data_IF_475741777847
#
_entry.id   IF_475741777847
#
_cell.length_a   1.000
_cell.length_b   1.000
_cell.length_c   1.000
_cell.angle_alpha   90.00
_cell.angle_beta   90.00
_cell.angle_gamma   90.00
#
_symmetry.space_group_name_H-M   'P 1'
#
loop_
_entity.id
_entity.type
_entity.pdbx_description
1 polymer ?
#
# COMPACT_ATOMS: atom_id res chain seq x y z
N UNK A 1 9.50 38.40 -45.21
CA UNK A 1 8.81 39.03 -44.49
C UNK A 1 7.78 38.14 -43.56
N UNK A 2 8.04 37.15 -42.98
CA UNK A 2 8.88 37.43 -41.79
C UNK A 2 8.28 37.09 -40.65
N UNK A 3 7.58 35.65 -40.11
CA UNK A 3 7.01 35.63 -39.02
C UNK A 3 7.77 34.50 -38.21
N UNK A 4 8.84 34.93 -37.03
CA UNK A 4 9.54 33.53 -36.58
C UNK A 4 8.78 33.47 -35.33
N UNK A 5 8.03 32.17 -35.61
CA UNK A 5 7.35 31.34 -34.36
C UNK A 5 8.59 31.12 -33.66
N UNK A 6 9.07 31.32 -32.32
CA UNK A 6 10.19 30.98 -31.42
C UNK A 6 9.83 29.38 -31.16
N UNK A 7 10.90 28.65 -31.52
CA UNK A 7 10.79 27.09 -30.43
C UNK A 7 11.26 27.30 -29.11
N UNK A 8 10.58 27.12 -28.30
CA UNK A 8 11.15 26.92 -26.68
C UNK A 8 11.60 25.62 -25.94
N UNK A 9 12.86 25.35 -25.88
CA UNK A 9 13.21 24.35 -25.70
C UNK A 9 12.67 23.09 -24.69
N UNK A 10 12.83 22.22 -24.56
CA UNK A 10 12.25 21.15 -23.75
C UNK A 10 12.94 21.57 -22.45
N UNK A 11 11.23 21.31 -21.46
CA UNK A 11 12.51 21.08 -19.92
C UNK A 11 12.89 20.37 -19.71
N UNK A 12 14.16 20.23 -19.13
CA UNK A 12 14.25 18.55 -18.54
C UNK A 12 14.29 18.02 -17.37
N UNK A 13 14.20 16.82 -17.85
CA UNK A 13 13.40 15.10 -17.00
C UNK A 13 14.93 15.36 -15.94
N UNK A 14 14.50 16.00 -14.71
CA UNK A 14 15.65 15.97 -13.24
C UNK A 14 14.61 16.11 -12.41
N UNK A 15 13.19 16.15 -12.23
CA UNK A 15 12.76 16.16 -10.92
C UNK A 15 11.80 14.68 -10.57
N UNK A 16 11.71 13.57 -11.90
CA UNK A 16 11.38 12.56 -10.78
C UNK A 16 11.96 11.67 -9.94
N UNK A 17 13.77 11.91 -9.98
CA UNK A 17 14.14 10.88 -9.20
C UNK A 17 14.84 11.44 -7.26
N UNK A 18 13.96 12.18 -6.85
CA UNK A 18 14.18 12.37 -5.67
C UNK A 18 13.09 11.46 -4.63
N UNK A 19 12.60 10.41 -5.00
CA UNK A 19 12.21 9.32 -4.43
C UNK A 19 12.78 8.35 -4.25
N UNK A 20 14.45 8.22 -5.05
CA UNK A 20 15.68 7.18 -4.51
C UNK A 20 16.08 6.81 -3.28
N UNK A 21 15.04 6.03 -2.84
CA UNK A 21 15.47 4.81 -1.81
C UNK A 21 16.92 5.07 -1.87
N UNK A 22 17.22 5.23 -0.38
CA UNK A 22 18.51 5.06 0.49
C UNK A 22 18.37 3.80 0.77
N UNK A 23 19.10 3.20 0.36
CA UNK A 23 20.09 1.48 0.01
C UNK A 23 21.47 1.13 -0.33
N UNK A 24 22.00 0.98 0.66
CA UNK A 24 23.17 0.41 0.45
C UNK A 24 24.35 1.45 0.41
N UNK A 25 25.33 1.75 1.53
CA UNK A 25 26.65 1.83 1.82
C UNK A 25 27.04 0.56 2.24
N UNK A 26 28.09 -0.30 2.08
CA UNK A 26 28.09 -1.62 2.06
C UNK A 26 29.41 -1.71 3.12
N UNK A 27 29.82 -1.09 4.28
CA UNK A 27 30.91 -1.45 5.16
C UNK A 27 30.14 -1.21 6.57
N UNK A 28 29.13 -1.35 6.94
CA UNK A 28 28.64 -1.90 8.12
C UNK A 28 27.62 -3.46 8.31
N UNK A 29 27.72 -4.07 9.30
CA UNK A 29 26.88 -5.12 9.49
C UNK A 29 25.47 -4.43 9.93
N UNK A 30 24.80 -4.45 8.85
CA UNK A 30 22.88 -3.99 8.56
C UNK A 30 22.67 -5.36 10.20
N UNK A 31 22.41 -4.37 11.20
CA UNK A 31 21.39 -4.22 12.02
C UNK A 31 19.88 -4.02 11.37
N UNK A 32 19.13 -4.51 11.67
CA UNK A 32 17.44 -4.31 10.99
C UNK A 32 17.09 -3.12 11.16
N UNK A 33 15.95 -2.71 10.37
CA UNK A 33 15.06 -1.98 11.25
C UNK A 33 14.89 -0.58 11.31
N UNK A 34 15.15 0.05 9.94
CA UNK A 34 14.90 2.03 10.34
C UNK A 34 13.82 2.56 8.65
N UNK A 35 12.68 1.16 9.13
CA UNK A 35 11.67 1.59 8.29
C UNK A 35 10.88 2.42 9.54
N UNK A 36 11.00 3.93 9.27
CA UNK A 36 10.43 4.21 10.14
C UNK A 36 9.08 3.99 9.95
N UNK A 37 8.72 3.65 11.38
CA UNK A 37 7.66 2.47 12.01
C UNK A 37 6.59 3.40 11.52
N UNK A 38 5.78 3.25 10.20
CA UNK A 38 4.59 4.16 9.76
C UNK A 38 3.29 3.73 10.94
N UNK A 39 2.98 4.98 11.70
CA UNK A 39 1.80 4.83 12.68
C UNK A 39 0.44 5.29 12.28
N UNK A 40 -0.65 4.45 12.51
CA UNK A 40 -1.76 4.54 12.52
C UNK A 40 -2.38 5.90 13.27
N UNK A 41 -2.96 6.92 12.71
CA UNK A 41 -3.13 7.85 13.38
C UNK A 41 -4.85 8.71 13.42
N UNK A 42 -5.19 7.96 12.36
CA UNK A 42 -7.11 7.44 11.93
C UNK A 42 -7.13 6.39 11.29
N UNK A 43 -7.45 5.41 12.17
CA UNK A 43 -7.91 4.31 11.22
C UNK A 43 -8.70 4.23 10.00
N UNK A 44 -9.63 5.17 9.96
CA UNK A 44 -11.03 5.25 9.38
C UNK A 44 -10.54 5.76 7.84
N UNK A 45 -8.90 6.75 7.69
CA UNK A 45 -8.14 6.81 6.69
C UNK A 45 -7.63 5.18 6.18
N UNK A 46 -7.22 4.63 6.57
CA UNK A 46 -6.97 3.14 6.54
C UNK A 46 -8.12 2.15 5.84
N UNK A 47 -8.89 2.62 6.61
CA UNK A 47 -10.31 2.11 5.69
C UNK A 47 -10.68 2.43 4.97
N UNK A 48 -11.07 4.02 4.41
CA UNK A 48 -10.88 4.73 3.44
C UNK A 48 -10.20 4.35 2.22
N UNK A 49 -8.77 3.99 2.56
CA UNK A 49 -8.36 3.65 1.40
C UNK A 49 -7.77 2.29 0.86
N UNK A 50 -8.42 1.18 1.54
CA UNK A 50 -8.95 -0.05 1.37
C UNK A 50 -10.35 0.14 0.72
N UNK A 51 -11.37 0.85 0.91
CA UNK A 51 -12.51 1.00 0.20
C UNK A 51 -12.48 1.26 -1.27
N UNK A 52 -10.94 2.70 -1.49
CA UNK A 52 -10.79 2.91 -2.79
C UNK A 52 -10.09 2.19 -3.71
N UNK A 53 -10.06 0.84 -2.96
CA UNK A 53 -8.30 0.01 -4.04
C UNK A 53 -9.28 -1.01 -4.69
N UNK A 54 -10.59 -1.18 -4.62
CA UNK A 54 -11.42 -1.87 -6.03
C UNK A 54 -11.85 -0.89 -7.05
N UNK A 55 -11.42 0.13 -6.78
CA UNK A 55 -12.21 1.17 -7.57
C UNK A 55 -10.51 1.59 -8.70
N UNK A 56 -9.19 1.01 -8.51
CA UNK A 56 -8.29 1.47 -9.08
C UNK A 56 -8.46 0.95 -10.33
N UNK A 57 -8.79 1.09 -11.13
CA UNK A 57 -9.50 0.16 -12.70
C UNK A 57 -8.88 1.15 -13.83
N UNK A 58 -8.44 0.58 -15.19
CA UNK A 58 -8.48 1.39 -16.44
C UNK A 58 -8.65 0.53 -17.69
N UNK A 59 -9.28 0.62 -18.08
CA UNK A 59 -9.15 -0.64 -19.51
C UNK A 59 -8.58 0.37 -20.72
N UNK A 60 -7.50 1.23 -20.60
CA UNK A 60 -6.54 1.90 -21.94
C UNK A 60 -5.14 1.33 -20.94
N UNK A 61 -5.02 1.24 -19.70
CA UNK A 61 -3.97 0.79 -19.18
C UNK A 61 -4.53 -0.04 -17.66
N UNK A 62 -4.40 -1.03 -17.97
CA UNK A 62 -4.97 -2.39 -17.16
C UNK A 62 -3.45 -2.43 -15.91
N UNK A 63 -2.14 -2.71 -16.93
CA UNK A 63 -0.97 -2.98 -15.94
C UNK A 63 -0.48 -2.25 -14.61
N UNK A 64 -1.46 -0.34 -15.27
CA UNK A 64 -0.76 0.72 -14.37
C UNK A 64 -1.46 0.39 -13.40
N UNK A 65 -3.05 0.13 -13.34
CA UNK A 65 -4.38 0.16 -12.58
C UNK A 65 -3.38 -0.66 -11.72
N UNK A 66 -2.97 -1.87 -11.72
CA UNK A 66 -2.82 -3.30 -11.22
C UNK A 66 -1.31 -3.22 -10.76
N UNK A 67 -0.19 -2.23 -10.89
CA UNK A 67 0.88 -1.57 -10.26
C UNK A 67 0.25 -0.97 -9.11
N UNK A 68 -0.66 0.37 -9.21
CA UNK A 68 -1.40 1.06 -8.43
C UNK A 68 -1.84 0.32 -7.59
N UNK A 69 -2.70 -0.85 -7.68
CA UNK A 69 -3.02 -1.32 -6.78
C UNK A 69 -2.46 -2.27 -5.47
N UNK A 70 -1.04 -3.24 -6.43
CA UNK A 70 -0.38 -3.88 -5.78
C UNK A 70 0.50 -2.61 -4.92
N UNK A 71 0.80 -1.38 -5.04
CA UNK A 71 1.81 -0.07 -4.09
C UNK A 71 0.66 -0.20 -2.73
N UNK A 72 -0.46 0.36 -3.50
CA UNK A 72 -1.67 0.05 -2.23
C UNK A 72 -1.72 -0.83 -1.23
N UNK A 73 -1.71 -2.34 -1.74
CA UNK A 73 -1.86 -3.26 -0.97
C UNK A 73 -0.88 -3.23 0.19
N UNK A 74 0.83 -3.01 -0.64
CA UNK A 74 1.91 -2.86 -0.08
C UNK A 74 1.73 -1.22 1.05
N UNK A 75 1.42 -0.44 0.92
CA UNK A 75 1.07 0.65 2.04
C UNK A 75 0.07 0.01 3.50
N UNK A 76 -1.02 -0.96 2.68
CA UNK A 76 -2.01 -1.64 3.78
C UNK A 76 -1.10 -2.46 4.32
N UNK A 77 -0.09 -3.08 3.85
CA UNK A 77 0.51 -4.47 4.61
C UNK A 77 2.04 -3.71 5.70
N UNK A 78 2.46 -2.37 5.30
CA UNK A 78 3.12 -1.49 6.21
C UNK A 78 2.54 -1.00 7.38
N UNK A 79 1.41 -0.84 6.95
CA UNK A 79 0.15 -0.38 8.15
C UNK A 79 -0.06 -1.44 9.34
N UNK A 80 -0.42 -2.54 8.71
CA UNK A 80 -0.88 -4.08 9.82
C UNK A 80 0.88 -4.34 10.35
N UNK A 81 2.24 -3.90 9.87
CA UNK A 81 3.10 -4.41 9.92
C UNK A 81 3.67 -4.82 11.77
N UNK A 82 2.77 -3.54 12.71
CA UNK A 82 3.76 -3.17 13.72
C UNK A 82 2.45 -3.76 14.64
N UNK A 83 2.22 -4.33 15.70
CA UNK A 83 1.36 -4.86 16.84
C UNK A 83 0.53 -4.06 17.33
N UNK A 84 0.77 -2.94 17.31
CA UNK A 84 0.52 -1.63 17.74
C UNK A 84 -0.90 -1.23 16.93
N UNK A 85 -0.46 -0.67 15.34
CA UNK A 85 -1.41 -1.07 14.21
C UNK A 85 -2.27 -2.14 13.90
N UNK A 86 -2.08 -3.36 14.55
CA UNK A 86 -2.75 -4.37 14.36
C UNK A 86 -4.06 -3.92 14.89
N UNK A 87 -3.11 -3.69 16.44
CA UNK A 87 -4.66 -3.65 17.55
C UNK A 87 -5.60 -2.25 16.74
N UNK A 88 -4.75 -1.14 17.11
CA UNK A 88 -6.15 -0.21 16.29
C UNK A 88 -6.82 -0.30 15.24
N UNK A 89 -6.18 -1.44 14.31
CA UNK A 89 -6.91 -1.58 13.11
C UNK A 89 -8.00 -2.70 13.05
N UNK A 90 -8.04 -3.83 14.08
CA UNK A 90 -8.84 -4.64 14.06
C UNK A 90 -10.00 -3.94 15.15
N UNK A 91 -9.24 -3.01 16.16
CA UNK A 91 -10.36 -2.44 16.57
C UNK A 91 -11.58 -1.41 15.88
N UNK A 92 -10.93 -1.26 14.75
CA UNK A 92 -11.89 -0.24 13.53
C UNK A 92 -11.86 -1.64 12.61
N UNK A 93 -12.29 -2.94 12.74
CA UNK A 93 -13.01 -3.46 12.02
C UNK A 93 -12.18 -3.89 10.62
N UNK A 94 -11.01 -3.28 10.17
CA UNK A 94 -10.54 -3.43 9.08
C UNK A 94 -10.48 -5.12 8.47
N UNK A 95 -9.99 -6.41 9.79
CA UNK A 95 -10.48 -7.81 8.97
C UNK A 95 -11.63 -7.94 8.48
N UNK A 96 -12.74 -7.38 8.79
CA UNK A 96 -14.41 -7.39 8.20
C UNK A 96 -14.28 -6.83 7.08
N UNK A 97 -13.99 -5.27 7.12
CA UNK A 97 -13.82 -4.59 5.74
C UNK A 97 -13.23 -4.88 4.92
N UNK A 98 -11.94 -5.90 4.76
CA UNK A 98 -11.48 -6.59 3.75
C UNK A 98 -12.24 -7.61 3.16
N UNK A 99 -12.62 -8.52 3.74
CA UNK A 99 -13.77 -9.61 3.42
C UNK A 99 -14.49 -9.31 2.62
N UNK A 100 -15.08 -7.27 3.29
CA UNK A 100 -16.58 -7.25 2.14
C UNK A 100 -16.11 -6.39 1.25
N UNK A 101 -14.52 -6.00 0.47
CA UNK A 101 -14.60 -4.91 0.00
C UNK A 101 -13.78 -5.82 -0.89
N UNK A 102 -12.95 -7.02 -0.80
CA UNK A 102 -11.86 -7.59 -1.55
C UNK A 102 -12.52 -9.03 -1.47
N UNK A 103 -13.93 -9.21 -1.11
CA UNK A 103 -14.26 -10.40 -0.97
C UNK A 103 -13.60 -11.57 -2.38
N UNK A 104 -13.53 -10.72 -3.56
CA UNK A 104 -13.69 -11.29 -5.27
C UNK A 104 -12.26 -11.32 -4.99
N UNK A 105 -11.03 -10.68 -4.78
CA UNK A 105 -9.53 -10.94 -4.47
C UNK A 105 -9.05 -11.87 -4.09
N UNK A 106 -9.89 -11.98 -2.70
CA UNK A 106 -9.58 -13.09 -1.27
C UNK A 106 -10.48 -14.61 -2.28
N UNK A 107 -11.08 -14.45 -2.86
CA UNK A 107 -11.81 -16.07 -3.17
C UNK A 107 -11.21 -16.20 -4.74
N UNK A 108 -10.07 -15.68 -5.10
CA UNK A 108 -9.16 -15.74 -6.26
C UNK A 108 -8.15 -16.05 -6.21
N UNK A 109 -7.52 -17.39 -5.74
CA UNK A 109 -6.09 -17.73 -5.61
C UNK A 109 -4.91 -17.18 -7.05
N UNK A 110 -5.93 -17.12 -8.10
CA UNK A 110 -4.90 -16.56 -9.04
C UNK A 110 -4.96 -15.38 -9.31
N UNK A 111 -5.47 -14.55 -8.54
CA UNK A 111 -5.59 -13.07 -8.82
C UNK A 111 -4.61 -12.22 -7.72
N UNK A 112 -3.97 -11.33 -8.88
CA UNK A 112 -2.35 -10.64 -8.23
C UNK A 112 -2.81 -9.85 -6.93
N UNK A 113 -3.71 -9.45 -6.36
CA UNK A 113 -4.01 -8.96 -4.84
C UNK A 113 -4.21 -10.04 -4.04
N UNK A 114 -4.48 -11.26 -4.07
CA UNK A 114 -4.51 -12.43 -3.52
C UNK A 114 -2.99 -12.63 -2.30
N UNK A 115 -2.29 -12.74 -2.55
CA UNK A 115 -1.14 -13.74 -1.51
C UNK A 115 -1.11 -11.89 -0.75
N UNK A 116 -1.07 -10.63 -1.40
CA UNK A 116 -1.03 -9.35 -0.01
C UNK A 116 -2.39 -9.29 0.64
N UNK A 117 -3.86 -9.82 0.26
CA UNK A 117 -4.90 -9.27 1.01
C UNK A 117 -4.90 -10.43 2.01
N UNK A 118 -4.50 -11.81 1.41
CA UNK A 118 -4.51 -12.94 2.44
C UNK A 118 -3.95 -12.93 3.58
N UNK A 119 -2.81 -12.33 3.71
CA UNK A 119 -1.78 -12.15 4.57
C UNK A 119 -1.89 -11.37 5.36
N UNK A 120 -2.49 -10.12 4.96
CA UNK A 120 -3.25 -8.98 5.98
C UNK A 120 -4.75 -9.58 6.87
N UNK A 121 -5.25 -10.08 5.83
CA UNK A 121 -6.50 -11.09 6.39
C UNK A 121 -6.29 -11.94 7.96
N UNK A 122 -5.32 -12.95 7.43
CA UNK A 122 -4.86 -13.59 8.61
C UNK A 122 -3.99 -13.41 9.96
N UNK A 123 -3.64 -12.13 9.41
CA UNK A 123 -2.34 -11.28 10.69
C UNK A 123 -3.81 -10.75 11.32
N UNK A 124 -4.63 -9.93 10.83
CA UNK A 124 -5.53 -9.19 11.52
C UNK A 124 -6.52 -10.33 11.75
N UNK A 125 -7.24 -11.30 11.75
CA UNK A 125 -7.68 -12.11 12.05
C UNK A 125 -7.49 -12.98 13.27
N UNK A 126 -6.18 -13.01 13.18
CA UNK A 126 -5.34 -14.05 14.58
C UNK A 126 -5.34 -13.34 15.74
N UNK A 127 -4.91 -11.40 15.31
CA UNK A 127 -5.38 -10.75 16.62
C UNK A 127 -6.72 -10.75 16.79
N UNK A 128 -7.36 -10.24 16.34
CA UNK A 128 -8.78 -10.64 16.62
C UNK A 128 -9.44 -11.70 17.63
N UNK A 129 -9.23 -12.84 17.29
CA UNK A 129 -8.86 -14.36 17.95
C UNK A 129 -8.38 -14.11 19.35
N UNK A 130 -7.30 -13.51 19.38
CA UNK A 130 -6.55 -13.77 20.80
C UNK A 130 -7.33 -13.47 22.16
N UNK A 131 -7.24 -14.06 23.35
CA UNK A 131 -7.83 -14.30 24.64
C UNK A 131 -7.83 -12.56 24.64
N UNK A 132 -9.06 -11.63 24.84
CA UNK A 132 -9.36 -10.46 25.52
C UNK A 132 -8.99 -10.58 27.17
N UNK A 133 -7.66 -10.38 27.57
CA UNK A 133 -6.93 -9.96 29.28
C UNK A 133 -8.85 -9.55 30.10
N UNK A 134 -9.58 -10.37 30.46
CA UNK A 134 -10.58 -10.09 31.12
C UNK A 134 -10.03 -9.79 32.57
#
# INVERSE_FOLDING_TARGET
HGYYGTSGPPAPVKALTDLKLHLANPSHPASSSSSSDMVVIHPGAVLAILDLLPSVCSDSQPEHALDLQLAVANILQLLVNSERNQQVLCEACLHQRLLQRCSQALGDEDHPLHPPLQRMFERLASQALQPMAL
#
